data_IF_685349757273
#
_entry.id   IF_685349757273
#
_cell.length_a   1.000
_cell.length_b   1.000
_cell.length_c   1.000
_cell.angle_alpha   90.00
_cell.angle_beta   90.00
_cell.angle_gamma   90.00
#
_symmetry.space_group_name_H-M   'P 1'
#
loop_
_entity.id
_entity.type
_entity.pdbx_description
1 polymer ?
#
# COMPACT_ATOMS: atom_id res chain seq x y z
N UNK A 1 61.54 24.14 10.02
CA UNK A 1 60.99 24.21 8.78
C UNK A 1 60.56 25.02 8.36
N UNK A 2 60.73 25.13 6.87
CA UNK A 2 60.24 26.32 6.08
C UNK A 2 58.77 26.06 6.12
N UNK A 3 58.17 27.00 5.97
CA UNK A 3 55.81 26.59 5.73
C UNK A 3 56.28 26.86 4.26
N UNK A 4 55.71 26.01 4.17
CA UNK A 4 55.62 25.74 2.45
C UNK A 4 53.92 26.83 1.90
N UNK A 5 53.09 26.87 2.91
CA UNK A 5 51.63 27.28 2.73
C UNK A 5 51.64 28.41 3.74
N UNK A 6 50.90 29.21 2.88
CA UNK A 6 50.38 30.70 3.62
C UNK A 6 49.92 30.17 4.75
N UNK A 7 49.58 31.06 6.41
CA UNK A 7 48.90 30.74 7.22
C UNK A 7 47.22 30.53 6.78
N UNK A 8 46.96 31.29 6.14
CA UNK A 8 45.64 31.11 5.74
C UNK A 8 44.98 30.18 5.00
N UNK A 9 45.77 29.49 4.65
CA UNK A 9 45.62 27.74 3.77
C UNK A 9 45.52 26.55 4.93
N UNK A 10 45.28 26.63 6.44
CA UNK A 10 44.79 25.73 7.27
C UNK A 10 42.99 26.57 7.34
N UNK A 11 42.97 27.78 7.36
CA UNK A 11 41.91 28.25 7.35
C UNK A 11 40.92 27.67 6.45
N UNK A 12 41.27 27.90 5.59
CA UNK A 12 40.92 27.67 4.19
C UNK A 12 40.79 26.10 4.07
N UNK A 13 41.46 25.21 4.86
CA UNK A 13 41.14 23.62 4.48
C UNK A 13 40.16 23.19 5.24
N UNK A 14 40.02 24.12 6.67
CA UNK A 14 38.90 23.66 7.16
C UNK A 14 37.51 24.39 7.66
N UNK A 15 37.81 25.73 6.52
CA UNK A 15 36.58 26.28 6.30
C UNK A 15 35.79 25.05 4.93
N UNK A 16 36.97 24.59 3.89
CA UNK A 16 36.03 23.96 2.85
C UNK A 16 35.64 22.73 3.44
N UNK A 17 36.57 22.02 4.08
CA UNK A 17 36.10 20.84 4.43
C UNK A 17 34.80 20.36 5.32
N UNK A 18 34.63 21.51 6.36
CA UNK A 18 33.35 21.47 7.11
C UNK A 18 32.37 22.18 5.79
N UNK A 19 32.91 23.05 5.16
CA UNK A 19 31.48 23.44 4.22
C UNK A 19 31.17 22.04 2.96
N UNK A 20 32.09 21.52 2.27
CA UNK A 20 32.16 20.21 1.71
C UNK A 20 31.08 18.70 2.82
N UNK A 21 30.97 19.16 4.23
CA UNK A 21 30.79 17.89 5.09
C UNK A 21 29.23 17.99 5.46
N UNK A 22 28.92 19.66 5.66
CA UNK A 22 27.76 20.28 5.65
C UNK A 22 26.45 20.12 4.56
N UNK A 23 27.43 20.31 3.47
CA UNK A 23 26.84 20.30 2.25
C UNK A 23 25.97 18.56 1.29
N UNK A 24 27.24 17.51 2.13
CA UNK A 24 27.26 16.26 1.78
C UNK A 24 25.63 15.77 2.68
N UNK A 25 26.07 16.55 4.16
CA UNK A 25 24.94 15.85 4.83
C UNK A 25 23.42 16.21 4.97
N UNK A 26 24.01 17.86 4.64
CA UNK A 26 22.54 18.65 3.89
C UNK A 26 21.71 17.87 2.55
N UNK A 27 22.99 17.12 1.93
CA UNK A 27 21.86 16.55 0.05
C UNK A 27 21.59 15.33 0.69
N UNK A 28 22.47 15.03 1.65
CA UNK A 28 21.67 13.25 2.14
C UNK A 28 20.71 13.21 2.69
N UNK A 29 20.52 14.33 3.76
CA UNK A 29 18.92 14.82 4.61
C UNK A 29 18.22 14.92 3.72
N UNK A 30 18.49 16.15 2.75
CA UNK A 30 17.20 16.21 1.86
C UNK A 30 16.58 15.47 1.03
N UNK A 31 17.81 14.36 0.53
CA UNK A 31 17.92 12.77 -0.36
C UNK A 31 16.32 12.06 0.81
N UNK A 32 17.13 11.78 1.59
CA UNK A 32 16.19 11.21 2.55
C UNK A 32 14.96 11.56 3.21
N UNK A 33 14.75 13.04 3.30
CA UNK A 33 12.83 13.38 3.96
C UNK A 33 12.25 13.22 2.29
N UNK A 34 13.01 13.96 1.03
CA UNK A 34 12.18 13.91 -0.12
C UNK A 34 11.76 12.25 -0.40
N UNK A 35 12.60 11.23 -0.67
CA UNK A 35 12.22 9.97 -1.04
C UNK A 35 11.44 9.15 -0.08
N UNK A 36 10.43 10.15 1.08
CA UNK A 36 10.00 9.45 2.14
C UNK A 36 8.43 10.55 2.10
N UNK A 37 8.70 11.18 1.42
CA UNK A 37 7.35 12.42 1.18
C UNK A 37 6.47 11.94 -0.25
N UNK A 38 4.88 12.10 0.41
CA UNK A 38 4.25 11.68 -0.56
C UNK A 38 4.55 12.09 -1.85
N UNK A 39 5.16 12.77 -2.25
CA UNK A 39 5.46 13.36 -3.82
C UNK A 39 6.04 12.04 -4.76
N UNK A 40 7.03 11.10 -3.36
CA UNK A 40 8.09 10.07 -4.12
C UNK A 40 6.69 8.95 -4.10
N UNK A 41 6.14 8.30 -2.66
CA UNK A 41 5.60 7.32 -2.36
C UNK A 41 3.94 7.44 -2.77
N UNK A 42 3.81 8.61 -3.37
CA UNK A 42 2.46 8.76 -3.69
C UNK A 42 1.53 8.33 -2.30
N UNK A 43 1.70 7.95 -0.86
CA UNK A 43 1.23 7.80 0.14
C UNK A 43 -0.57 8.91 0.27
N UNK A 44 -1.10 9.06 0.45
CA UNK A 44 -2.05 9.60 0.78
C UNK A 44 -2.42 10.78 0.04
N UNK A 45 -2.70 10.13 -1.21
CA UNK A 45 -2.66 11.13 -2.49
C UNK A 45 -4.16 10.40 -3.00
N UNK A 46 -5.20 11.08 -3.30
CA UNK A 46 -5.97 10.17 -3.84
C UNK A 46 -5.72 10.13 -5.45
N UNK A 47 -6.30 9.37 -6.36
CA UNK A 47 -5.55 9.14 -7.60
C UNK A 47 -7.46 9.24 -8.55
N UNK A 48 -7.66 9.63 -9.35
CA UNK A 48 -8.23 10.20 -10.60
C UNK A 48 -8.92 8.93 -10.90
N UNK A 49 -9.55 8.33 -11.30
CA UNK A 49 -9.74 7.13 -12.28
C UNK A 49 -10.62 7.41 -13.52
N UNK A 50 -10.11 6.62 -14.58
CA UNK A 50 -11.20 6.82 -15.39
C UNK A 50 -12.84 6.69 -15.40
N UNK A 51 -13.22 6.30 -14.58
CA UNK A 51 -14.27 6.03 -13.59
C UNK A 51 -14.32 6.39 -12.28
N UNK A 52 -14.66 6.86 -11.64
CA UNK A 52 -14.88 7.45 -9.84
C UNK A 52 -15.67 6.11 -9.56
N UNK A 53 -15.27 5.16 -8.71
CA UNK A 53 -15.58 4.14 -8.37
C UNK A 53 -15.86 4.22 -6.32
N UNK A 54 -16.70 4.48 -5.97
CA UNK A 54 -16.46 4.61 -4.61
C UNK A 54 -16.73 3.74 -3.77
N UNK A 55 -15.49 2.67 -3.37
CA UNK A 55 -15.53 1.93 -1.78
C UNK A 55 -16.51 2.55 -0.94
N UNK A 56 -16.76 3.13 -0.43
CA UNK A 56 -16.82 3.91 0.81
C UNK A 56 -19.00 3.46 0.45
N UNK A 57 -19.08 3.56 -0.73
CA UNK A 57 -20.74 3.33 -1.23
C UNK A 57 -21.08 2.02 -1.46
N UNK A 58 -19.78 1.36 -2.04
CA UNK A 58 -20.53 -0.24 -2.38
C UNK A 58 -19.96 -0.89 -1.24
N UNK A 59 -19.14 -0.58 0.15
CA UNK A 59 -18.60 -1.52 0.89
C UNK A 59 -18.95 -0.52 2.38
N UNK A 60 -19.02 0.64 2.21
CA UNK A 60 -19.17 1.32 3.72
C UNK A 60 -20.95 1.25 3.65
N UNK A 61 -21.47 1.55 2.49
CA UNK A 61 -22.71 1.48 2.91
C UNK A 61 -24.18 0.69 2.53
N UNK A 62 -23.67 0.21 1.31
CA UNK A 62 -23.94 -1.23 0.76
C UNK A 62 -23.36 -2.64 1.00
N UNK A 63 -22.62 -2.70 2.18
CA UNK A 63 -21.83 -3.89 2.59
C UNK A 63 -21.67 -5.42 1.68
N UNK A 64 -20.79 -4.39 0.40
CA UNK A 64 -20.15 -5.38 -0.48
C UNK A 64 -18.91 -5.98 -0.05
N UNK A 65 -19.03 -7.42 0.20
CA UNK A 65 -17.79 -8.35 0.15
C UNK A 65 -16.81 -8.20 -0.54
N UNK A 66 -15.35 -7.96 0.01
CA UNK A 66 -14.27 -7.77 -0.73
C UNK A 66 -13.89 -8.39 -1.85
N UNK A 67 -14.42 -9.95 -1.47
CA UNK A 67 -14.56 -11.23 -2.45
C UNK A 67 -15.23 -10.88 -3.71
N UNK A 68 -16.15 -10.20 -3.42
CA UNK A 68 -17.24 -10.18 -4.53
C UNK A 68 -16.60 -9.29 -6.08
N UNK A 69 -15.41 -8.54 -5.48
CA UNK A 69 -15.00 -7.84 -6.51
C UNK A 69 -13.74 -8.29 -6.90
N UNK A 70 -13.01 -8.62 -5.54
CA UNK A 70 -11.29 -8.96 -5.79
C UNK A 70 -11.14 -10.65 -5.68
N UNK A 71 -12.08 -11.46 -6.66
CA UNK A 71 -12.47 -13.03 -6.23
C UNK A 71 -10.97 -13.66 -6.65
N UNK A 72 -9.93 -13.03 -6.50
CA UNK A 72 -8.45 -13.91 -6.80
C UNK A 72 -8.02 -13.54 -5.13
N UNK A 73 -8.14 -12.58 -4.61
CA UNK A 73 -7.61 -12.37 -3.10
C UNK A 73 -6.98 -13.34 -2.61
N UNK A 74 -7.64 -14.32 -2.09
CA UNK A 74 -7.28 -15.73 -1.69
C UNK A 74 -6.33 -16.24 -2.05
N UNK A 75 -6.60 -16.53 -3.43
CA UNK A 75 -5.99 -17.58 -4.12
C UNK A 75 -4.97 -17.42 -4.84
N UNK A 76 -4.25 -16.00 -5.37
CA UNK A 76 -3.44 -15.74 -5.95
C UNK A 76 -2.97 -14.69 -5.30
N UNK A 77 -1.79 -14.26 -5.89
CA UNK A 77 -0.22 -12.98 -5.94
C UNK A 77 -1.41 -11.72 -6.19
N UNK A 78 -2.21 -11.73 -6.55
CA UNK A 78 -2.92 -10.75 -7.53
C UNK A 78 -4.59 -10.72 -7.05
N UNK A 79 -4.62 -9.68 -6.33
CA UNK A 79 -6.26 -9.77 -5.78
C UNK A 79 -7.13 -9.36 -7.24
N UNK A 80 -7.00 -9.28 -8.21
CA UNK A 80 -7.71 -8.71 -9.16
C UNK A 80 -8.62 -7.50 -9.29
N UNK A 81 -8.79 -6.79 -10.08
CA UNK A 81 -9.36 -6.06 -10.85
C UNK A 81 -10.45 -6.85 -11.41
N UNK A 82 -11.91 -6.79 -10.56
CA UNK A 82 -13.06 -6.96 -11.16
C UNK A 82 -13.57 -6.87 -13.01
N UNK A 83 -13.71 -7.70 -13.57
CA UNK A 83 -13.92 -7.25 -15.02
C UNK A 83 -15.18 -6.54 -15.10
N UNK A 84 -15.56 -6.25 -16.12
CA UNK A 84 -17.29 -4.93 -16.25
C UNK A 84 -18.49 -5.62 -16.30
N UNK A 85 -18.24 -6.86 -16.53
CA UNK A 85 -19.75 -8.03 -16.28
C UNK A 85 -20.02 -8.12 -15.09
N UNK A 86 -18.86 -7.84 -13.71
CA UNK A 86 -19.53 -8.04 -12.49
C UNK A 86 -20.05 -7.00 -11.94
N UNK A 87 -19.60 -5.52 -12.32
CA UNK A 87 -20.78 -4.01 -12.44
C UNK A 87 -21.65 -4.33 -12.95
N UNK A 88 -21.60 -4.85 -14.30
CA UNK A 88 -23.39 -4.85 -14.81
C UNK A 88 -24.45 -5.92 -14.17
N UNK A 89 -23.97 -6.99 -13.34
CA UNK A 89 -24.54 -7.70 -12.33
C UNK A 89 -25.74 -6.69 -11.87
N UNK A 90 -25.53 -5.26 -11.26
CA UNK A 90 -26.41 -4.85 -10.40
C UNK A 90 -26.45 -3.41 -11.83
N UNK A 91 -25.58 -2.62 -12.49
CA UNK A 91 -25.91 -1.81 -13.02
C UNK A 91 -26.91 -1.93 -14.50
N UNK A 92 -26.84 -3.07 -14.51
CA UNK A 92 -27.92 -3.24 -15.67
C UNK A 92 -29.71 -3.55 -15.61
N UNK A 93 -29.63 -3.01 -14.13
CA UNK A 93 -31.12 -3.08 -13.36
C UNK A 93 -30.62 -1.41 -12.49
N UNK A 94 -29.62 -0.90 -11.59
CA UNK A 94 -29.37 -0.01 -11.45
C UNK A 94 -28.76 1.47 -11.97
N UNK A 95 -29.04 2.78 -11.88
CA UNK A 95 -28.67 3.64 -12.45
C UNK A 95 -28.36 3.40 -13.92
N UNK A 96 -29.35 2.94 -14.72
CA UNK A 96 -29.22 2.47 -16.06
C UNK A 96 -28.86 3.81 -17.00
N UNK A 97 -29.22 5.08 -16.70
CA UNK A 97 -29.36 6.01 -17.24
C UNK A 97 -28.46 7.46 -16.91
N UNK A 98 -27.63 6.82 -15.77
CA UNK A 98 -26.59 7.45 -15.32
C UNK A 98 -25.29 7.90 -16.09
N UNK A 99 -25.07 8.80 -16.65
CA UNK A 99 -24.13 9.45 -17.32
C UNK A 99 -22.65 8.96 -16.67
N UNK A 100 -22.58 9.34 -15.39
CA UNK A 100 -20.92 8.63 -14.51
C UNK A 100 -20.68 7.23 -15.25
N UNK A 101 -22.13 6.20 -14.96
CA UNK A 101 -21.53 4.76 -15.34
C UNK A 101 -21.79 4.51 -16.91
N UNK A 102 -22.03 5.15 -17.58
CA UNK A 102 -21.58 5.61 -19.37
C UNK A 102 -20.32 4.81 -19.77
N UNK A 103 -18.92 4.83 -18.92
CA UNK A 103 -17.79 4.08 -19.19
C UNK A 103 -17.97 2.98 -18.68
N UNK A 104 -18.42 2.84 -17.79
CA UNK A 104 -18.80 0.91 -17.92
C UNK A 104 -19.84 0.43 -18.87
N UNK A 105 -21.13 0.70 -19.12
CA UNK A 105 -21.72 0.41 -20.28
C UNK A 105 -21.17 0.46 -21.75
N UNK A 106 -20.44 1.26 -21.97
CA UNK A 106 -18.99 1.53 -23.24
C UNK A 106 -18.40 -0.05 -23.15
N UNK A 107 -17.81 0.34 -22.01
CA UNK A 107 -16.72 -1.09 -21.75
C UNK A 107 -17.16 -2.26 -21.69
N UNK A 108 -18.55 -2.60 -21.23
CA UNK A 108 -19.81 -3.67 -21.65
C UNK A 108 -19.74 -3.96 -23.06
N UNK A 109 -20.50 -3.10 -23.67
CA UNK A 109 -21.17 -3.16 -25.25
C UNK A 109 -19.81 -3.63 -26.27
N UNK A 110 -18.82 -2.60 -25.52
CA UNK A 110 -17.76 -2.93 -26.73
C UNK A 110 -16.61 -3.74 -26.29
N UNK A 111 -16.38 -4.37 -25.23
CA UNK A 111 -16.12 -5.73 -25.14
C UNK A 111 -14.44 -5.23 -24.74
N UNK A 112 -14.29 -4.08 -24.16
CA UNK A 112 -13.06 -3.30 -23.83
C UNK A 112 -13.13 -2.76 -22.57
N UNK A 113 -11.84 -3.78 -21.56
CA UNK A 113 -11.72 -3.27 -20.38
C UNK A 113 -11.67 -1.94 -19.76
N UNK A 114 -11.84 -1.33 -19.21
CA UNK A 114 -11.86 -0.03 -18.36
C UNK A 114 -10.37 -0.46 -18.09
N UNK A 115 -8.95 0.84 -18.70
CA UNK A 115 -8.15 1.22 -18.09
C UNK A 115 -8.31 1.61 -16.56
N UNK A 116 -8.28 0.96 -15.38
CA UNK A 116 -7.88 1.65 -13.98
C UNK A 116 -6.35 1.74 -13.94
N UNK A 117 -5.84 3.43 -13.33
CA UNK A 117 -4.61 3.43 -12.58
C UNK A 117 -4.69 2.60 -11.31
N UNK A 118 -3.22 2.42 -11.42
CA UNK A 118 -3.00 1.43 -10.05
C UNK A 118 -2.51 2.23 -9.02
N UNK A 119 -2.99 2.10 -7.77
CA UNK A 119 -3.41 3.21 -6.88
C UNK A 119 -2.46 2.33 -5.77
N UNK A 120 -1.91 1.14 -5.71
CA UNK A 120 -1.22 0.50 -4.59
C UNK A 120 -0.14 0.00 -5.46
N UNK A 121 1.11 0.07 -6.24
CA UNK A 121 1.86 0.11 -7.27
C UNK A 121 3.60 -0.25 -6.85
N UNK A 122 3.80 -1.58 -6.44
CA UNK A 122 5.36 -1.69 -5.89
C UNK A 122 6.06 -1.87 -7.21
N UNK A 123 7.32 -1.70 -7.43
CA UNK A 123 8.21 -1.98 -7.93
C UNK A 123 8.23 -3.51 -8.64
N UNK A 124 8.75 -3.25 -10.03
CA UNK A 124 8.31 -4.88 -10.89
C UNK A 124 9.64 -5.53 -9.88
N UNK A 125 10.70 -5.21 -9.53
CA UNK A 125 11.28 -5.72 -8.95
C UNK A 125 10.89 -6.33 -6.88
N UNK A 126 9.85 -6.09 -6.72
CA UNK A 126 9.53 -6.46 -5.13
C UNK A 126 7.84 -7.70 -5.57
N UNK A 127 8.10 -8.72 -5.28
CA UNK A 127 7.51 -10.06 -5.39
C UNK A 127 6.65 -10.60 -4.03
N UNK A 128 5.01 -9.52 -4.29
CA UNK A 128 4.14 -9.70 -3.10
C UNK A 128 3.11 -10.60 -3.58
N UNK A 129 2.48 -11.08 -2.75
CA UNK A 129 1.67 -12.53 -2.60
C UNK A 129 0.46 -12.00 -1.59
N UNK A 130 -0.35 -11.61 -2.66
CA UNK A 130 -2.10 -11.85 -1.36
C UNK A 130 -2.68 -12.53 -0.76
N UNK A 131 -2.34 -13.88 -1.20
CA UNK A 131 -2.90 -15.16 -0.80
C UNK A 131 -2.39 -15.69 0.63
N UNK A 132 -0.95 -15.71 0.57
CA UNK A 132 -0.29 -15.28 1.90
C UNK A 132 -0.40 -14.81 2.71
N UNK A 133 -0.25 -13.36 2.74
CA UNK A 133 -1.12 -12.33 3.41
C UNK A 133 -2.57 -12.56 3.97
N UNK A 134 -3.65 -13.01 3.37
CA UNK A 134 -4.62 -13.67 4.02
C UNK A 134 -4.89 -14.43 4.25
N UNK A 135 -3.85 -15.50 4.03
CA UNK A 135 -4.23 -16.82 4.80
C UNK A 135 -3.42 -17.01 6.13
N UNK A 136 -2.35 -15.96 6.29
CA UNK A 136 -1.73 -15.65 7.41
C UNK A 136 -2.13 -14.64 8.45
N UNK A 137 -3.27 -14.01 8.14
CA UNK A 137 -4.46 -13.21 8.88
C UNK A 137 -4.29 -11.75 8.82
N UNK A 138 -3.50 -10.97 7.36
CA UNK A 138 -3.15 -9.70 7.52
C UNK A 138 -4.70 -9.72 7.18
N UNK A 139 -5.11 -8.26 7.75
CA UNK A 139 -5.97 -7.59 7.48
C UNK A 139 -5.89 -6.67 6.53
N UNK A 140 -7.33 -6.66 5.63
CA UNK A 140 -7.01 -5.99 4.33
C UNK A 140 -6.60 -4.30 4.65
N UNK A 141 -7.21 -4.09 5.37
CA UNK A 141 -7.17 -2.39 6.28
C UNK A 141 -5.97 -1.79 6.41
N UNK A 142 -5.06 -3.04 7.10
CA UNK A 142 -3.59 -2.88 7.61
C UNK A 142 -2.86 -1.92 6.40
N UNK A 143 -2.98 -2.46 5.08
CA UNK A 143 -1.99 -1.93 3.97
C UNK A 143 -3.05 -1.35 2.81
N UNK A 144 -4.49 -0.93 2.91
CA UNK A 144 -5.28 -0.44 1.98
C UNK A 144 -6.17 0.50 2.95
N UNK A 145 -5.99 0.68 4.34
CA UNK A 145 -6.95 1.73 5.18
C UNK A 145 -8.33 1.50 5.10
N UNK A 146 -8.98 2.39 5.67
CA UNK A 146 -10.32 2.35 5.49
C UNK A 146 -11.36 2.30 4.70
N UNK A 147 -11.00 1.33 3.44
CA UNK A 147 -11.36 1.80 2.09
C UNK A 147 -12.99 1.59 2.10
N UNK A 148 -13.72 1.13 3.13
CA UNK A 148 -14.95 1.62 2.98
C UNK A 148 -15.68 3.12 3.58
N UNK A 149 -14.63 3.94 3.83
CA UNK A 149 -14.86 5.26 3.79
C UNK A 149 -14.03 5.91 2.44
N UNK A 150 -13.69 5.63 2.01
CA UNK A 150 -13.06 5.80 0.66
C UNK A 150 -14.17 5.89 -0.60
N UNK A 151 -13.87 7.40 -0.78
CA UNK A 151 -14.98 7.88 -2.23
C UNK A 151 -14.24 7.77 -3.19
N UNK A 152 -12.54 8.13 -3.08
CA UNK A 152 -11.60 7.54 -4.00
C UNK A 152 -10.88 7.00 -3.51
N UNK A 153 -10.10 5.70 -3.92
CA UNK A 153 -9.09 5.31 -3.52
C UNK A 153 -7.67 5.95 -3.46
N UNK A 154 -6.71 5.87 -2.39
CA UNK A 154 -5.77 6.14 -1.94
C UNK A 154 -4.54 5.50 -1.14
N UNK A 155 -3.41 5.49 -1.05
CA UNK A 155 -2.37 4.39 -0.58
C UNK A 155 -1.62 5.06 0.34
N UNK A 156 -2.69 4.42 2.01
CA UNK A 156 -2.53 4.96 3.00
C UNK A 156 -0.92 4.95 3.40
N UNK A 157 -0.24 3.74 2.78
CA UNK A 157 0.81 3.58 3.46
C UNK A 157 1.97 3.55 2.75
N UNK A 158 2.97 3.85 3.10
CA UNK A 158 4.43 4.28 1.79
C UNK A 158 4.60 3.39 0.95
N UNK A 159 4.32 2.25 1.12
CA UNK A 159 5.04 0.96 0.79
C UNK A 159 6.73 0.76 0.30
N UNK A 160 7.09 1.51 1.46
CA UNK A 160 8.97 1.17 1.37
C UNK A 160 9.01 0.05 1.74
N UNK A 161 10.18 -0.64 1.61
CA UNK A 161 10.99 -2.04 2.64
C UNK A 161 10.76 -1.87 4.13
N UNK A 162 11.06 -0.33 4.77
CA UNK A 162 11.02 -0.71 6.25
C UNK A 162 9.65 -0.99 6.54
N UNK A 163 8.48 0.17 6.07
CA UNK A 163 7.50 -0.70 6.42
C UNK A 163 6.91 -1.99 6.41
N UNK A 164 7.11 -2.47 5.31
CA UNK A 164 6.98 -3.91 5.22
C UNK A 164 7.78 -4.47 6.40
N UNK A 165 9.54 -4.59 6.79
CA UNK A 165 9.90 -5.05 7.50
C UNK A 165 9.93 -4.80 9.08
N UNK A 166 8.46 -3.46 9.29
CA UNK A 166 7.81 -3.50 10.48
C UNK A 166 7.13 -4.88 11.17
N UNK A 167 6.50 -5.00 9.46
CA UNK A 167 5.26 -6.10 9.52
C UNK A 167 6.11 -7.50 9.96
N UNK A 168 7.01 -7.61 9.31
CA UNK A 168 8.14 -8.97 8.89
C UNK A 168 8.79 -9.41 10.42
N UNK A 169 9.21 -7.86 11.12
CA UNK A 169 9.35 -7.89 12.06
C UNK A 169 9.40 -8.45 13.45
N UNK A 170 7.28 -8.09 13.47
CA UNK A 170 6.90 -8.18 14.77
C UNK A 170 5.42 -8.11 14.28
N UNK A 171 5.06 -9.81 13.34
CA UNK A 171 3.78 -9.57 12.76
C UNK A 171 2.68 -10.10 13.85
N UNK A 172 2.93 -9.81 15.36
CA UNK A 172 2.46 -10.28 16.48
C UNK A 172 1.09 -9.04 16.12
N UNK A 173 1.74 -7.94 16.08
CA UNK A 173 1.18 -6.36 16.50
C UNK A 173 0.10 -6.55 15.47
N UNK A 174 0.12 -7.09 14.29
CA UNK A 174 -0.68 -6.82 12.90
C UNK A 174 -1.66 -8.04 12.27
N UNK A 175 -1.52 -9.77 12.96
CA UNK A 175 -2.42 -10.42 12.39
C UNK A 175 -3.42 -9.99 13.62
N UNK A 176 -4.72 -10.67 12.72
CA UNK A 176 -6.16 -10.99 13.41
C UNK A 176 -6.60 -12.48 13.04
N UNK A 177 -7.67 -12.49 13.75
CA UNK A 177 -8.65 -14.00 13.11
C UNK A 177 -8.73 -13.66 11.78
N UNK A 178 -8.87 -15.12 11.42
CA UNK A 178 -9.20 -15.31 9.82
C UNK A 178 -10.35 -15.11 9.50
N UNK A 179 -11.42 -15.18 10.28
CA UNK A 179 -12.66 -14.31 10.16
C UNK A 179 -13.00 -12.86 10.19
N UNK A 180 -11.70 -12.12 10.33
CA UNK A 180 -12.11 -10.79 10.68
C UNK A 180 -11.10 -10.03 9.57
N UNK A 181 -10.92 -10.82 8.57
CA UNK A 181 -9.65 -10.05 7.36
C UNK A 181 -10.56 -9.40 6.53
N UNK A 182 -11.65 -9.53 6.49
CA UNK A 182 -12.21 -8.48 5.84
C UNK A 182 -13.37 -7.52 6.41
N UNK A 183 -13.32 -7.45 7.68
CA UNK A 183 -14.24 -6.84 8.46
C UNK A 183 -12.69 -5.46 8.56
N UNK A 184 -13.64 -4.28 8.25
CA UNK A 184 -13.17 -3.04 7.77
C UNK A 184 -13.36 -2.33 9.68
N UNK A 185 -12.65 -1.84 10.40
CA UNK A 185 -12.56 -1.34 11.59
C UNK A 185 -12.26 -2.16 12.57
N UNK A 186 -11.75 -3.49 12.39
CA UNK A 186 -11.78 -4.13 13.25
C UNK A 186 -11.23 -3.87 14.45
N UNK A 187 -11.89 -4.32 15.56
CA UNK A 187 -10.96 -3.68 16.56
C UNK A 187 -10.92 -5.32 17.65
N UNK A 188 -9.75 -5.84 18.38
CA UNK A 188 -9.16 -7.09 18.67
C UNK A 188 -10.36 -6.81 20.20
N UNK A 189 -10.99 -8.76 20.40
CA UNK A 189 -11.62 -8.54 21.92
C UNK A 189 -11.00 -8.48 23.02
N UNK A 190 -9.67 -8.60 23.17
CA UNK A 190 -8.74 -8.80 23.78
C UNK A 190 -7.40 -8.12 23.28
N UNK A 191 -6.31 -7.42 24.29
CA UNK A 191 -5.29 -7.18 23.74
C UNK A 191 -4.56 -7.59 22.92
N UNK A 192 -3.77 -6.93 21.70
CA UNK A 192 -3.32 -7.36 20.47
C UNK A 192 -2.06 -8.18 21.15
N UNK A 193 -1.11 -8.06 22.42
CA UNK A 193 -0.15 -8.09 22.96
C UNK A 193 -0.22 -9.75 23.48
N UNK A 194 -1.42 -10.20 23.33
CA UNK A 194 -2.47 -11.58 23.97
C UNK A 194 -2.90 -12.19 22.70
N UNK A 195 -3.17 -11.30 21.82
CA UNK A 195 -4.02 -12.49 20.76
C UNK A 195 -2.90 -12.28 19.45
N UNK A 196 -2.32 -11.62 19.49
CA UNK A 196 -0.95 -11.74 18.30
C UNK A 196 0.02 -13.11 18.39
N UNK A 197 0.46 -13.32 19.54
CA UNK A 197 1.69 -13.95 20.02
C UNK A 197 0.84 -15.58 19.53
N UNK A 198 -0.57 -15.29 19.77
CA UNK A 198 -1.34 -16.63 20.30
C UNK A 198 -1.70 -16.78 18.25
N UNK A 199 -2.22 -16.27 17.65
CA UNK A 199 -2.43 -16.08 16.17
C UNK A 199 -0.98 -16.47 15.26
N UNK A 200 0.06 -15.76 15.81
CA UNK A 200 1.53 -15.76 15.06
C UNK A 200 1.51 -17.32 14.81
N UNK A 201 1.75 -18.57 16.71
CA UNK A 201 1.67 -19.48 16.26
C UNK A 201 1.10 -20.55 16.06
N UNK A 202 -0.48 -19.98 16.15
CA UNK A 202 -1.82 -21.07 15.12
C UNK A 202 -1.34 -20.58 13.52
N UNK A 203 -0.91 -19.53 12.79
CA UNK A 203 -0.95 -19.36 11.74
C UNK A 203 0.65 -19.98 11.22
N UNK A 204 1.47 -20.28 12.07
CA UNK A 204 2.74 -20.89 11.79
C UNK A 204 3.54 -19.86 10.89
N UNK A 205 3.56 -18.60 11.51
CA UNK A 205 3.81 -17.20 10.87
C UNK A 205 5.84 -17.16 11.27
N UNK A 206 6.16 -16.99 10.47
CA UNK A 206 7.53 -16.93 10.59
C UNK A 206 7.87 -15.67 10.22
N UNK A 207 9.22 -15.06 10.91
CA UNK A 207 9.54 -13.98 10.60
C UNK A 207 10.57 -13.92 9.32
N UNK A 208 9.87 -13.28 8.00
CA UNK A 208 10.97 -13.35 6.76
C UNK A 208 11.44 -12.51 6.32
N UNK A 209 12.62 -11.98 6.99
CA UNK A 209 13.20 -10.68 6.59
C UNK A 209 14.24 -10.82 5.76
N UNK A 210 14.83 -11.84 5.13
CA UNK A 210 16.09 -12.20 4.13
C UNK A 210 15.33 -11.68 3.03
N UNK A 211 16.57 -10.41 1.93
CA UNK A 211 16.31 -10.56 0.48
C UNK A 211 15.44 -11.11 -0.20
N UNK A 212 15.66 -12.06 -0.71
CA UNK A 212 15.25 -13.28 -1.43
C UNK A 212 13.80 -13.58 -1.02
N UNK A 213 13.08 -13.18 0.28
CA UNK A 213 11.54 -13.27 0.17
C UNK A 213 10.86 -12.14 -0.34
N UNK A 214 11.53 -11.19 -0.95
CA UNK A 214 10.62 -9.80 -1.16
C UNK A 214 11.47 -9.60 -2.49
N UNK A 215 12.41 -9.81 -2.94
CA UNK A 215 13.67 -9.68 -4.29
C UNK A 215 13.81 -10.94 -4.67
N UNK A 216 13.61 -10.80 -6.32
CA UNK A 216 14.32 -12.37 -6.87
C UNK A 216 14.32 -11.49 -8.19
#
# INVERSE_FOLDING_TARGET
MPQIFHRRANTLARVSIAGVLLLAGGLTGLIMILGRSSYVTRANEFIEQPLQFSHAHHVGDDGIDCRYCHTSVETSAFAGIPPTKTCMNCHSQLWVTSPILEPVRASFRDDRSLRWIRVHDLPDFVYFNHSIHVKKGMGCETCHGRVDQMPLMLQPQSLQMEWCLACHRSPEQFVRPRSEIFTMGYRPPVPQSVLGPRLVQEYAIQSLTTCSTCHR
#
